data_IF_862152589486
#
_entry.id   IF_862152589486
#
_cell.length_a   1.000
_cell.length_b   1.000
_cell.length_c   1.000
_cell.angle_alpha   90.00
_cell.angle_beta   90.00
_cell.angle_gamma   90.00
#
_symmetry.space_group_name_H-M   'P 1'
#
loop_
_entity.id
_entity.type
_entity.pdbx_description
1 polymer ?
#
# COMPACT_ATOMS: atom_id res chain seq x y z
N UNK A 1 18.71 10.23 15.71
CA UNK A 1 17.58 10.91 15.09
C UNK A 1 16.68 10.33 14.07
N UNK A 2 15.51 10.57 14.09
CA UNK A 2 14.75 10.01 13.16
C UNK A 2 14.86 11.03 11.56
N UNK A 3 15.65 9.86 10.73
CA UNK A 3 15.52 10.07 9.50
C UNK A 3 14.48 11.15 8.64
N UNK A 4 14.78 12.13 8.48
CA UNK A 4 13.84 13.49 7.40
C UNK A 4 13.42 12.31 6.41
N UNK A 5 13.52 11.34 5.84
CA UNK A 5 13.57 10.53 4.46
C UNK A 5 12.27 9.86 4.06
N UNK A 6 11.25 10.71 3.73
CA UNK A 6 10.08 10.03 2.91
C UNK A 6 10.42 9.53 1.34
N UNK A 7 9.85 8.47 1.43
CA UNK A 7 9.55 8.18 0.26
C UNK A 7 8.25 7.95 -0.30
N UNK A 8 8.17 8.36 -1.69
CA UNK A 8 6.98 8.82 -2.08
C UNK A 8 7.16 7.70 -3.22
N UNK A 9 5.40 7.61 -3.53
CA UNK A 9 5.29 6.69 -4.78
C UNK A 9 3.76 7.25 -5.56
N UNK A 10 3.63 7.37 -6.43
CA UNK A 10 2.05 8.28 -7.13
C UNK A 10 1.39 7.62 -8.10
N UNK A 11 0.18 7.77 -8.18
CA UNK A 11 -0.57 7.30 -9.58
C UNK A 11 -2.19 8.14 -9.82
N UNK A 12 -2.72 8.51 -10.73
CA UNK A 12 -3.52 8.75 -11.27
C UNK A 12 -4.76 7.33 -11.27
N UNK A 13 -5.77 7.17 -10.76
CA UNK A 13 -6.32 6.19 -10.82
C UNK A 13 -7.70 6.82 -12.13
N UNK A 14 -7.96 6.45 -12.92
CA UNK A 14 -9.73 6.74 -13.72
C UNK A 14 -10.23 6.03 -13.18
N UNK A 15 -10.62 5.99 -11.66
CA UNK A 15 -12.16 6.28 -10.89
C UNK A 15 -12.37 7.23 -9.80
N UNK A 16 -13.58 6.91 -9.41
CA UNK A 16 -13.74 7.77 -8.33
C UNK A 16 -13.71 7.52 -6.95
N UNK A 17 -13.32 9.08 -6.49
CA UNK A 17 -11.89 8.83 -5.38
C UNK A 17 -12.43 7.69 -4.40
N UNK A 18 -14.14 7.76 -3.54
CA UNK A 18 -14.88 6.32 -3.10
C UNK A 18 -14.34 5.18 -3.12
N UNK A 19 -14.03 4.71 -4.65
CA UNK A 19 -13.70 3.30 -5.33
C UNK A 19 -12.18 3.01 -4.92
N UNK A 20 -11.64 4.25 -5.26
CA UNK A 20 -9.87 3.94 -4.75
C UNK A 20 -9.67 3.90 -3.13
N UNK A 21 -10.35 4.53 -2.40
CA UNK A 21 -10.28 5.14 -0.97
C UNK A 21 -10.69 3.09 -0.63
N UNK A 22 -12.44 2.86 -1.19
CA UNK A 22 -12.48 1.92 -0.36
C UNK A 22 -11.61 0.27 -1.07
N UNK A 23 -10.88 0.39 -1.83
CA UNK A 23 -9.62 -0.13 -2.62
C UNK A 23 -9.17 -0.86 -1.88
N UNK A 24 -8.60 -0.22 -0.44
CA UNK A 24 -7.38 0.00 0.26
C UNK A 24 -8.22 -0.73 1.58
N UNK A 25 -8.89 -0.33 1.58
CA UNK A 25 -9.93 -0.92 3.21
C UNK A 25 -10.37 -2.15 2.91
N UNK A 26 -10.73 -2.92 2.05
CA UNK A 26 -11.64 -3.60 2.06
C UNK A 26 -10.59 -5.09 1.55
N UNK A 27 -10.47 -5.50 1.81
CA UNK A 27 -9.43 -6.78 2.07
C UNK A 27 -10.12 -8.08 0.42
N UNK A 28 -11.39 -7.91 -0.12
CA UNK A 28 -11.91 -8.71 -1.05
C UNK A 28 -11.66 -7.94 -1.89
N UNK A 29 -11.43 -6.47 -2.20
CA UNK A 29 -10.76 -5.62 -3.71
C UNK A 29 -9.12 -5.60 -3.48
N UNK A 30 -8.53 -5.65 -2.17
CA UNK A 30 -6.64 -5.46 -2.14
C UNK A 30 -6.43 -6.85 -2.34
N UNK A 31 -7.10 -7.70 -1.90
CA UNK A 31 -6.41 -9.12 -2.59
C UNK A 31 -6.20 -9.09 -3.95
N UNK A 32 -7.17 -8.08 -4.68
CA UNK A 32 -6.86 -8.41 -6.22
C UNK A 32 -5.85 -7.69 -6.66
N UNK A 33 -5.03 -7.26 -6.32
CA UNK A 33 -4.45 -6.56 -6.73
C UNK A 33 -2.55 -6.41 -5.59
N UNK A 34 -2.80 -6.59 -4.17
CA UNK A 34 -1.56 -6.78 -3.78
C UNK A 34 -1.24 -8.05 -2.58
N UNK A 35 -1.88 -8.33 -1.41
CA UNK A 35 -1.36 -9.47 -0.84
C UNK A 35 -2.68 -10.42 -0.85
N UNK A 36 -2.98 -11.88 -0.54
CA UNK A 36 -3.57 -12.92 -1.04
C UNK A 36 -4.72 -12.92 -0.04
N UNK A 37 -4.93 -12.12 1.21
CA UNK A 37 -5.79 -12.22 2.05
C UNK A 37 -5.47 -11.59 3.31
N UNK A 38 -6.45 -10.98 4.25
CA UNK A 38 -5.88 -10.27 5.42
C UNK A 38 -7.58 -10.61 6.21
N UNK A 39 -7.24 -10.42 7.58
CA UNK A 39 -8.00 -11.17 8.77
C UNK A 39 -9.36 -9.92 9.06
N UNK A 40 -9.14 -8.86 8.36
CA UNK A 40 -10.28 -8.20 8.53
C UNK A 40 -10.29 -6.64 7.37
N UNK A 41 -11.14 -6.04 7.08
CA UNK A 41 -11.40 -4.56 6.73
C UNK A 41 -10.34 -3.80 7.42
N UNK A 42 -10.13 -2.76 6.95
CA UNK A 42 -8.90 -1.50 7.64
C UNK A 42 -10.28 -0.76 8.08
N UNK A 43 -10.09 -0.86 9.69
CA UNK A 43 -10.78 0.05 10.91
C UNK A 43 -9.92 0.85 12.15
N UNK A 44 -9.75 2.60 11.98
CA UNK A 44 -9.20 3.28 12.92
C UNK A 44 -8.59 2.54 14.17
N UNK A 45 -7.98 2.40 14.32
CA UNK A 45 -7.51 1.84 16.42
C UNK A 45 -7.44 0.26 16.31
N UNK A 46 -7.40 -0.49 14.81
CA UNK A 46 -7.33 -1.66 14.98
C UNK A 46 -6.10 -2.45 14.28
N UNK A 47 -5.91 -3.52 15.06
CA UNK A 47 -4.34 -4.39 13.73
C UNK A 47 -5.05 -5.55 13.06
N UNK A 48 -4.72 -5.33 11.86
CA UNK A 48 -5.41 -6.73 10.44
C UNK A 48 -3.62 -7.12 10.71
N UNK A 49 -3.91 -8.34 10.15
CA UNK A 49 -2.77 -8.95 9.50
C UNK A 49 -3.02 -9.24 8.09
N UNK A 50 -1.83 -8.54 7.21
CA UNK A 50 -1.92 -9.07 5.96
C UNK A 50 -1.09 -10.42 5.29
N UNK A 51 -1.32 -11.48 4.78
CA UNK A 51 -0.46 -12.49 4.36
C UNK A 51 -0.27 -12.56 2.93
N UNK A 52 0.60 -13.22 2.00
CA UNK A 52 1.28 -13.29 1.15
C UNK A 52 1.19 -14.90 1.07
N UNK A 53 0.51 -15.94 0.56
CA UNK A 53 0.08 -17.48 0.56
C UNK A 53 1.61 -18.00 -0.11
N UNK A 54 1.66 -17.35 -1.32
CA UNK A 54 2.98 -17.92 -1.59
C UNK A 54 4.37 -17.55 -1.30
N UNK A 55 4.56 -16.61 -0.66
CA UNK A 55 5.84 -16.30 0.08
C UNK A 55 5.63 -17.11 1.56
N UNK A 56 4.08 -17.69 2.25
CA UNK A 56 4.64 -17.86 3.26
C UNK A 56 4.54 -17.19 4.73
N UNK A 57 4.35 -15.72 4.26
CA UNK A 57 5.04 -14.51 5.03
C UNK A 57 3.56 -13.84 5.32
N UNK A 58 3.08 -12.89 6.75
CA UNK A 58 2.52 -12.51 6.72
C UNK A 58 2.74 -11.20 7.92
N UNK A 59 2.55 -9.95 7.62
CA UNK A 59 2.88 -8.63 8.37
C UNK A 59 1.95 -8.49 9.51
N UNK A 60 1.87 -7.69 10.15
CA UNK A 60 1.24 -6.93 11.01
C UNK A 60 0.92 -5.74 10.74
N UNK A 61 -0.58 -5.51 10.92
CA UNK A 61 -0.78 -3.83 10.26
C UNK A 61 -1.42 -3.01 11.26
N UNK A 62 -1.19 -2.08 11.82
CA UNK A 62 -1.95 -1.07 12.96
C UNK A 62 -2.07 -0.36 12.01
N UNK A 63 -3.43 -0.08 12.23
CA UNK A 63 -4.56 1.25 11.53
C UNK A 63 -3.95 2.62 12.54
N UNK A 64 -3.41 3.61 12.19
CA UNK A 64 -3.70 4.64 13.41
C UNK A 64 -4.66 5.67 12.86
N UNK A 65 -4.74 6.12 11.91
CA UNK A 65 -5.93 7.05 11.69
C UNK A 65 -6.53 6.98 10.04
N UNK A 66 -7.90 6.88 10.05
CA UNK A 66 -8.86 7.05 9.18
C UNK A 66 -9.48 8.45 8.33
N UNK A 67 -9.27 9.03 7.43
CA UNK A 67 -10.09 9.94 7.08
C UNK A 67 -10.97 9.25 5.98
N UNK A 68 -11.89 9.05 6.09
CA UNK A 68 -13.11 8.50 4.71
C UNK A 68 -12.20 9.69 3.58
N UNK A 69 -12.36 9.08 2.13
CA UNK A 69 -11.44 9.37 0.83
C UNK A 69 -10.58 10.42 0.96
N UNK A 70 -9.74 10.28 2.16
CA UNK A 70 -9.05 11.58 2.39
C UNK A 70 -7.32 10.85 2.51
N UNK A 71 -7.45 10.12 3.45
CA UNK A 71 -6.70 9.35 4.25
C UNK A 71 -6.46 8.16 4.89
N UNK A 72 -5.15 7.67 4.25
CA UNK A 72 -5.20 5.96 5.89
C UNK A 72 -4.20 6.13 6.21
N UNK A 73 -3.69 5.90 7.10
CA UNK A 73 -2.45 5.71 7.94
C UNK A 73 -2.23 4.70 8.69
N UNK A 74 -1.02 3.68 8.65
CA UNK A 74 -0.97 2.75 8.96
C UNK A 74 0.26 2.57 9.31
N UNK A 75 1.15 1.64 10.01
CA UNK A 75 2.42 1.04 11.27
C UNK A 75 2.51 0.24 10.32
N UNK A 76 3.55 -0.40 10.10
CA UNK A 76 4.35 -1.68 9.65
C UNK A 76 5.40 -2.55 9.32
N UNK A 77 5.54 -3.42 8.45
CA UNK A 77 7.30 -3.41 8.32
C UNK A 77 7.90 -3.92 9.49
N UNK A 78 8.94 -4.44 9.00
CA UNK A 78 10.15 -4.72 9.87
C UNK A 78 11.45 -4.06 8.89
N UNK A 79 12.34 -2.93 9.36
CA UNK A 79 11.52 -2.10 10.72
C UNK A 79 10.34 -2.04 10.93
N UNK A 80 9.31 -1.72 11.88
CA UNK A 80 8.28 -0.62 11.70
C UNK A 80 8.76 0.59 11.02
N UNK A 81 7.77 0.93 10.32
CA UNK A 81 7.65 2.27 9.63
C UNK A 81 6.76 2.80 9.62
N UNK A 82 6.30 4.10 9.51
CA UNK A 82 5.12 4.72 9.08
C UNK A 82 4.68 4.97 7.39
N UNK A 83 2.96 4.56 7.08
CA UNK A 83 2.68 4.28 5.70
C UNK A 83 1.63 5.37 6.04
N UNK A 84 1.09 6.39 5.11
CA UNK A 84 0.06 7.12 4.38
C UNK A 84 -0.25 7.10 3.40
N UNK A 85 -1.33 6.05 2.68
CA UNK A 85 -2.30 6.46 1.63
C UNK A 85 -3.11 7.79 1.48
N UNK A 86 -2.40 8.48 0.65
CA UNK A 86 -3.43 10.46 0.31
C UNK A 86 -4.18 9.98 -0.95
N UNK A 87 -5.48 10.65 -1.10
CA UNK A 87 -6.29 10.08 -1.87
C UNK A 87 -7.12 11.45 -2.11
N UNK A 88 -6.80 12.30 -3.43
CA UNK A 88 -7.07 13.58 -4.02
C UNK A 88 -7.65 13.59 -5.44
N UNK A 89 -8.95 14.32 -5.26
CA UNK A 89 -10.34 13.62 -6.20
C UNK A 89 -9.50 15.00 -7.29
N UNK A 90 -9.63 14.34 -8.56
CA UNK A 90 -9.06 15.78 -10.06
C UNK A 90 -10.10 15.68 -10.81
N UNK A 91 -11.59 14.50 -10.50
CA UNK A 91 -12.37 14.83 -11.25
C UNK A 91 -13.53 13.74 -10.25
N UNK A 92 -14.80 13.74 -10.77
CA UNK A 92 -15.96 12.92 -10.26
C UNK A 92 -15.13 11.40 -10.89
N UNK A 93 -14.05 11.30 -12.11
CA UNK A 93 -14.00 10.17 -12.23
C UNK A 93 -12.34 9.92 -11.89
N UNK A 94 -11.77 10.62 -11.65
CA UNK A 94 -10.46 10.58 -11.36
C UNK A 94 -9.73 10.85 -10.38
N UNK A 95 -8.85 10.08 -9.41
CA UNK A 95 -8.02 10.09 -7.93
C UNK A 95 -7.08 10.35 -8.27
N UNK A 96 -5.95 11.20 -7.38
CA UNK A 96 -4.54 11.19 -7.52
C UNK A 96 -4.60 10.13 -6.25
N UNK A 97 -3.76 9.24 -5.99
CA UNK A 97 -3.59 8.33 -4.88
C UNK A 97 -1.61 8.78 -4.63
N UNK A 98 -1.21 9.18 -3.70
CA UNK A 98 0.01 8.95 -3.13
C UNK A 98 0.52 8.04 -1.99
N UNK A 99 1.36 7.79 -2.03
CA UNK A 99 1.64 6.81 -0.52
C UNK A 99 3.17 6.57 -0.08
N UNK A 100 3.09 7.50 0.51
CA UNK A 100 4.44 8.52 1.67
C UNK A 100 4.62 7.49 2.96
N UNK A 101 6.17 7.01 2.50
CA UNK A 101 6.36 6.14 3.67
C UNK A 101 7.43 6.71 4.59
N UNK A 102 7.67 6.60 5.96
CA UNK A 102 8.45 7.56 6.55
C UNK A 102 8.82 7.25 8.35
N UNK A 103 9.58 7.83 8.88
CA UNK A 103 9.86 7.48 10.26
C UNK A 103 10.56 5.98 10.33
N UNK A 104 11.23 6.00 9.20
CA UNK A 104 12.15 4.91 9.15
C UNK A 104 13.33 4.44 10.07
N UNK A 105 13.49 3.92 10.80
CA UNK A 105 14.53 3.43 11.82
C UNK A 105 15.56 3.07 11.39
N UNK A 106 16.46 3.31 9.97
CA UNK A 106 17.38 2.80 9.27
C UNK A 106 18.35 4.32 8.75
N UNK A 107 19.61 3.64 8.49
CA UNK A 107 20.53 4.61 7.72
C UNK A 107 21.70 3.92 6.90
N UNK A 108 22.26 4.93 6.53
CA UNK A 108 23.53 4.45 5.44
C UNK A 108 22.90 3.23 4.73
N UNK A 109 23.87 2.09 4.19
CA UNK A 109 23.49 1.62 3.19
C UNK A 109 21.96 0.87 3.35
N UNK A 110 21.83 0.49 4.83
CA UNK A 110 20.58 -0.16 4.78
C UNK A 110 19.36 0.47 4.46
N UNK A 111 19.85 1.98 4.83
CA UNK A 111 18.09 2.72 4.30
C UNK A 111 18.09 3.26 3.04
N UNK A 112 19.44 3.19 2.17
CA UNK A 112 19.43 3.12 0.81
C UNK A 112 18.35 1.81 0.10
N UNK A 113 18.95 0.75 0.76
CA UNK A 113 18.10 -0.67 0.01
C UNK A 113 16.66 -0.65 0.53
N UNK A 114 15.99 -0.30 2.17
CA UNK A 114 15.39 -0.15 2.31
C UNK A 114 14.47 0.72 1.48
N UNK A 115 15.00 2.16 0.70
CA UNK A 115 14.33 2.80 0.24
C UNK A 115 13.83 2.25 -1.38
N UNK A 116 14.97 1.41 -2.16
CA UNK A 116 14.90 1.04 -3.07
C UNK A 116 13.78 -0.10 -3.21
N UNK A 117 13.96 -0.82 -2.14
CA UNK A 117 12.78 -1.88 -1.95
C UNK A 117 11.39 -1.23 -1.84
N UNK A 118 11.48 -0.50 -0.83
CA UNK A 118 9.53 0.08 -0.77
C UNK A 118 9.38 0.73 -1.99
N UNK A 119 9.97 1.19 -2.81
CA UNK A 119 9.74 2.52 -4.12
C UNK A 119 9.22 1.54 -4.67
N UNK A 120 10.46 0.17 -5.02
CA UNK A 120 9.96 -0.25 -6.27
C UNK A 120 9.17 -1.55 -5.95
N UNK A 121 8.51 -1.80 -4.28
CA UNK A 121 7.24 -2.52 -3.74
C UNK A 121 5.75 -1.36 -3.96
N UNK A 122 6.06 -0.49 -3.90
CA UNK A 122 4.54 0.21 -3.52
C UNK A 122 4.42 0.55 -5.00
N UNK A 123 5.22 1.19 -6.03
CA UNK A 123 5.01 1.39 -7.27
C UNK A 123 4.45 0.09 -8.03
N UNK A 124 4.83 -1.27 -7.62
CA UNK A 124 4.06 -2.18 -8.19
C UNK A 124 2.92 -2.56 -7.30
N UNK A 125 2.51 -2.14 -6.20
CA UNK A 125 1.03 -1.77 -6.14
C UNK A 125 0.28 -1.13 -6.22
N UNK A 126 1.06 0.17 -6.93
CA UNK A 126 -0.12 0.97 -7.89
C UNK A 126 -0.20 0.49 -8.83
N UNK A 127 0.68 0.13 -9.71
CA UNK A 127 0.47 -0.31 -11.21
C UNK A 127 -0.76 -1.74 -11.00
N UNK A 128 -0.57 -2.28 -10.62
CA UNK A 128 -1.48 -3.54 -10.02
C UNK A 128 -3.10 -2.96 -9.59
N UNK A 129 -3.12 -2.18 -8.95
CA UNK A 129 -4.23 -1.45 -8.71
C UNK A 129 -4.97 -0.70 -9.68
N UNK A 130 -3.80 0.06 -10.18
CA UNK A 130 -4.38 0.81 -11.52
C UNK A 130 -5.39 -0.11 -12.73
N UNK A 131 -4.07 -1.40 -12.95
CA UNK A 131 -4.90 -2.28 -14.20
C UNK A 131 -5.99 -3.00 -13.83
N UNK A 132 -6.06 -3.23 -12.09
CA UNK A 132 -7.03 -3.87 -11.48
C UNK A 132 -8.22 -3.24 -11.85
N UNK A 133 -8.46 -1.87 -11.05
CA UNK A 133 -9.76 -0.98 -11.23
C UNK A 133 -10.41 -0.69 -12.61
N UNK A 134 -9.18 0.06 -13.20
CA UNK A 134 -9.63 0.55 -14.83
C UNK A 134 -9.87 -0.27 -15.76
N UNK A 135 -9.58 -1.78 -15.25
CA UNK A 135 -9.47 -3.00 -16.63
C UNK A 135 -10.13 -4.27 -15.92
N UNK A 136 -10.57 -4.52 -14.70
CA UNK A 136 -10.57 -5.54 -14.13
C UNK A 136 -9.47 -6.32 -14.37
N UNK A 137 -8.08 -6.23 -14.60
CA UNK A 137 -7.11 -6.89 -14.39
C UNK A 137 -6.52 -7.06 -13.69
N UNK A 138 -6.70 -8.69 -13.09
CA UNK A 138 -5.34 -9.11 -12.10
C UNK A 138 -4.06 -9.63 -12.70
N UNK A 139 -3.23 -8.91 -12.60
CA UNK A 139 -1.69 -8.70 -13.22
C UNK A 139 -0.92 -9.96 -12.97
N UNK A 140 -1.27 -9.96 -11.79
CA UNK A 140 0.03 -10.96 -10.39
C UNK A 140 1.70 -10.19 -10.29
N UNK A 141 1.42 -9.04 -10.20
CA UNK A 141 2.89 -8.38 -10.52
C UNK A 141 3.75 -8.75 -9.02
N UNK A 142 2.40 -8.50 -7.97
CA UNK A 142 3.32 -8.54 -6.68
C UNK A 142 3.08 -10.57 -6.28
N UNK A 143 2.75 -10.76 -6.79
CA UNK A 143 2.98 -12.65 -6.65
C UNK A 143 4.37 -12.91 -7.68
N UNK A 144 4.46 -12.13 -8.67
CA UNK A 144 5.56 -12.68 -9.84
C UNK A 144 6.75 -11.70 -9.46
N UNK A 145 7.17 -10.69 -8.71
CA UNK A 145 7.90 -10.02 -8.56
C UNK A 145 9.06 -10.44 -8.11
N UNK A 146 9.16 -11.69 -6.88
CA UNK A 146 10.17 -12.28 -6.28
C UNK A 146 9.34 -14.21 -6.98
N UNK A 147 9.59 -14.53 -7.73
CA UNK A 147 9.87 -16.45 -7.72
C UNK A 147 10.45 -16.63 -7.24
N UNK A 148 9.73 -18.36 -6.94
CA UNK A 148 10.89 -18.93 -6.23
C UNK A 148 11.80 -19.62 -6.62
N UNK A 149 13.42 -19.36 -5.92
CA UNK A 149 14.42 -20.32 -6.77
C UNK A 149 14.65 -21.01 -5.72
#
# INVERSE_FOLDING_TARGET
>A
MLNPVTIETQMMIRKPIQQVFEAFIDPEITSKFWFSSATAKLEQGKTVEWTWEKYQVSAKVNVTKIIANELIQIQWGEPNSSVDFIFEALSDNQTYIRIQNYNIPLQGDELIAFIIDSTGGFTTVLDSLKAYLEHGLELNLVQDKFPPF
#
